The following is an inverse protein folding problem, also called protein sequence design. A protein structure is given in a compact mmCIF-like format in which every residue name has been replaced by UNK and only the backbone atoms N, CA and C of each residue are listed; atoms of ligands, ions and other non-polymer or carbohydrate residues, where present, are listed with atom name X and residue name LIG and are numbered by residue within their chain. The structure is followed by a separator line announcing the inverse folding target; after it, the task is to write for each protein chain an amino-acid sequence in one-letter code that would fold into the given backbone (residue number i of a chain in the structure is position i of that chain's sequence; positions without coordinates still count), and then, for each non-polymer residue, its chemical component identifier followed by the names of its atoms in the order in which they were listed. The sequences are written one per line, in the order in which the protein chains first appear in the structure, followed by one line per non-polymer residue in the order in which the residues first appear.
data_IF_495028835078
#
_entry.id   IF_495028835078
#
_cell.length_a   1.000
_cell.length_b   1.000
_cell.length_c   1.000
_cell.angle_alpha   90.00
_cell.angle_beta   90.00
_cell.angle_gamma   90.00
#
_symmetry.space_group_name_H-M   'P 1'
#
loop_
_entity.id
_entity.type
_entity.pdbx_description
1 polymer ?
#
# COMPACT_ATOMS: atom_id res chain seq x y z
N UNK A 1 -10.11 55.44 15.25
CA UNK A 1 -10.39 55.04 16.69
C UNK A 1 -10.70 53.23 16.21
N UNK A 2 -9.40 52.83 16.20
CA UNK A 2 -9.08 51.97 17.70
C UNK A 2 -9.94 51.05 17.92
N UNK A 3 -9.30 49.48 18.01
CA UNK A 3 -9.61 48.51 19.07
C UNK A 3 -10.92 48.12 19.09
N UNK A 4 -10.94 47.21 19.17
CA UNK A 4 -10.37 45.74 19.98
C UNK A 4 -10.96 44.43 18.91
N UNK A 5 -10.31 43.65 18.80
CA UNK A 5 -9.12 42.79 19.26
C UNK A 5 -9.66 42.13 20.48
N UNK A 6 -10.81 40.60 19.88
CA UNK A 6 -10.95 39.91 20.74
C UNK A 6 -10.41 38.42 20.15
N UNK A 7 -9.06 38.06 20.14
CA UNK A 7 -8.91 36.98 19.47
C UNK A 7 -9.28 35.42 20.85
N UNK A 8 -10.24 34.71 20.77
CA UNK A 8 -10.27 33.50 21.44
C UNK A 8 -9.68 32.56 20.63
N UNK A 9 -8.56 31.50 21.66
CA UNK A 9 -7.57 30.85 20.55
C UNK A 9 -8.50 29.29 20.09
N UNK A 10 -8.45 29.13 18.80
CA UNK A 10 -9.34 27.85 18.36
C UNK A 10 -8.63 27.06 18.50
N UNK A 11 -8.56 25.39 19.28
CA UNK A 11 -8.19 24.85 19.57
C UNK A 11 -7.21 24.26 17.84
N UNK A 12 -6.31 24.00 18.53
CA UNK A 12 -5.27 23.73 17.06
C UNK A 12 -5.60 22.11 16.69
N UNK A 13 -6.51 22.75 15.43
CA UNK A 13 -6.76 21.79 14.32
C UNK A 13 -5.52 21.26 13.75
N UNK A 14 -5.12 19.97 14.09
CA UNK A 14 -3.80 19.43 13.39
C UNK A 14 -4.55 18.71 12.03
N UNK A 15 -5.08 19.74 11.13
CA UNK A 15 -5.97 19.69 9.57
C UNK A 15 -4.77 19.07 8.86
N UNK A 16 -4.14 17.65 9.08
CA UNK A 16 -2.60 17.56 7.91
C UNK A 16 -3.12 17.39 6.65
N UNK A 17 -2.98 18.24 5.62
CA UNK A 17 -3.30 18.67 4.30
C UNK A 17 -2.90 17.33 3.92
N UNK A 18 -4.20 16.33 3.35
CA UNK A 18 -3.37 14.96 2.30
C UNK A 18 -3.24 16.06 1.64
N UNK A 19 -1.55 15.47 0.95
CA UNK A 19 -1.60 15.96 -0.56
C UNK A 19 -2.37 15.27 -1.67
N UNK A 20 -3.23 15.99 -2.87
CA UNK A 20 -4.03 15.06 -3.60
C UNK A 20 -3.22 14.95 -5.10
N UNK A 21 -1.55 15.64 -5.18
CA UNK A 21 -1.13 15.06 -5.66
C UNK A 21 0.20 14.62 -5.50
N UNK A 22 1.04 13.34 -6.24
CA UNK A 22 2.09 12.97 -5.57
C UNK A 22 3.31 12.99 -6.63
N UNK A 23 4.18 13.87 -6.65
CA UNK A 23 5.36 13.83 -7.40
C UNK A 23 6.07 12.50 -7.19
N UNK A 24 6.12 11.63 -6.32
CA UNK A 24 7.22 10.28 -6.31
C UNK A 24 5.89 9.51 -6.60
N UNK A 25 4.78 9.73 -7.57
CA UNK A 25 4.18 8.71 -7.93
C UNK A 25 4.37 7.24 -8.37
N UNK A 26 5.48 7.31 -9.43
CA UNK A 26 5.75 5.97 -9.80
C UNK A 26 6.62 5.06 -9.08
N UNK A 27 7.46 5.55 -7.92
CA UNK A 27 7.82 4.94 -7.36
C UNK A 27 6.75 4.38 -6.02
N UNK A 28 6.10 5.28 -5.54
CA UNK A 28 4.77 4.93 -4.64
C UNK A 28 4.36 3.95 -5.07
N UNK A 29 3.68 3.76 -6.40
CA UNK A 29 2.81 2.44 -6.98
C UNK A 29 3.75 1.63 -7.07
N UNK A 30 5.36 1.92 -7.21
CA UNK A 30 5.80 0.05 -6.72
C UNK A 30 6.05 -0.03 -5.17
N UNK A 31 6.18 0.12 -4.87
CA UNK A 31 6.04 -0.04 -3.74
C UNK A 31 4.56 -0.28 -2.99
N UNK A 32 3.28 0.42 -3.41
CA UNK A 32 2.14 -0.76 -3.58
C UNK A 32 2.18 -2.19 -3.68
N UNK A 33 2.57 -2.00 -5.16
CA UNK A 33 2.40 -3.02 -5.63
C UNK A 33 3.57 -3.99 -4.90
N UNK A 34 4.33 -3.73 -4.86
CA UNK A 34 5.09 -4.70 -3.92
C UNK A 34 4.66 -5.37 -2.36
N UNK A 35 4.43 -4.22 -2.25
CA UNK A 35 3.66 -4.44 -0.61
C UNK A 35 2.30 -5.29 -0.73
N UNK A 36 1.41 -5.39 -1.58
CA UNK A 36 0.15 -5.86 -2.09
C UNK A 36 0.60 -7.28 -2.69
N UNK A 37 1.62 -7.70 -2.98
CA UNK A 37 1.84 -8.87 -4.26
C UNK A 37 3.10 -9.89 -3.10
N UNK A 38 3.31 -9.32 -2.11
CA UNK A 38 3.87 -9.89 -1.41
C UNK A 38 5.66 -10.00 -1.28
N UNK A 39 5.61 -8.89 -2.26
CA UNK A 39 7.36 -9.16 -2.75
C UNK A 39 8.23 -8.49 -1.88
N UNK A 40 7.26 -7.18 -1.06
CA UNK A 40 7.83 -6.38 0.10
C UNK A 40 8.41 -7.06 1.03
N UNK A 41 9.89 -6.87 2.16
CA UNK A 41 10.10 -7.25 3.31
C UNK A 41 9.69 -6.89 4.20
N UNK A 42 9.82 -6.90 5.80
CA UNK A 42 8.98 -6.43 6.42
C UNK A 42 9.07 -5.33 6.82
N UNK A 43 10.53 -4.65 6.77
CA UNK A 43 11.10 -3.39 7.02
C UNK A 43 10.18 -2.45 5.82
N UNK A 44 10.15 -2.69 4.78
CA UNK A 44 9.47 -1.87 3.44
C UNK A 44 8.03 -1.73 3.82
N UNK A 45 7.45 -3.08 4.70
CA UNK A 45 5.97 -2.59 4.77
C UNK A 45 5.66 -1.94 5.91
N UNK A 46 6.37 -1.49 6.80
CA UNK A 46 6.69 -1.01 7.75
C UNK A 46 6.48 0.37 7.69
N UNK A 47 7.84 0.71 6.77
CA UNK A 47 8.10 1.91 6.23
C UNK A 47 6.87 2.39 5.26
N UNK A 48 6.10 1.69 4.44
CA UNK A 48 4.91 2.41 3.75
C UNK A 48 3.82 2.14 5.14
N UNK A 49 3.27 1.62 5.74
CA UNK A 49 2.41 1.66 6.96
C UNK A 49 2.60 3.37 7.37
N UNK A 50 4.33 3.64 7.66
CA UNK A 50 4.05 4.78 8.29
C UNK A 50 3.69 6.25 7.32
N UNK A 51 4.00 6.00 6.34
CA UNK A 51 4.22 6.89 5.42
C UNK A 51 2.81 7.02 4.64
N UNK A 52 2.03 5.92 4.13
CA UNK A 52 1.05 5.93 3.25
C UNK A 52 0.10 7.45 4.07
N UNK A 53 -0.39 7.14 4.74
CA UNK A 53 -1.12 8.03 5.50
C UNK A 53 -1.24 9.51 5.12
N UNK A 54 0.18 10.02 4.41
CA UNK A 54 0.17 11.34 4.59
C UNK A 54 -0.26 12.24 2.80
N UNK A 55 -0.47 10.74 2.14
CA UNK A 55 -0.87 10.92 0.88
C UNK A 55 -2.38 10.80 0.37
N UNK A 56 -3.00 11.51 0.32
CA UNK A 56 -4.46 10.95 -0.25
C UNK A 56 -4.64 10.55 -1.87
N UNK A 57 -3.52 10.89 -3.03
CA UNK A 57 -3.51 10.34 -4.22
C UNK A 57 -3.01 8.69 -4.10
N UNK A 58 -1.39 8.48 -3.31
CA UNK A 58 -0.86 7.32 -2.99
C UNK A 58 -2.27 6.17 -2.00
N UNK A 59 -3.12 6.68 -0.80
CA UNK A 59 -4.51 6.29 -0.61
C UNK A 59 -5.35 5.69 -1.87
N UNK A 60 -5.77 6.26 -2.46
CA UNK A 60 -6.97 6.04 -3.28
C UNK A 60 -6.05 5.17 -4.56
N UNK A 61 -4.82 5.01 -5.14
CA UNK A 61 -4.05 4.30 -5.66
C UNK A 61 -4.10 3.19 -4.80
N UNK A 62 -4.03 2.66 -3.93
CA UNK A 62 -3.61 1.31 -2.90
C UNK A 62 -4.11 1.40 -3.40
N UNK A 63 -6.24 1.35 -2.84
CA UNK A 63 -7.35 0.54 -3.19
C UNK A 63 -7.41 0.29 -4.56
N UNK A 64 -7.31 0.79 -5.43
CA UNK A 64 -7.43 0.76 -6.78
C UNK A 64 -6.43 -0.20 -6.90
N UNK A 65 -5.03 -0.64 -6.75
CA UNK A 65 -4.30 -1.73 -6.98
C UNK A 65 -4.83 -2.85 -6.17
N UNK A 66 -5.60 -2.94 -4.95
CA UNK A 66 -6.12 -3.78 -3.78
C UNK A 66 -7.43 -4.12 -4.90
N UNK A 67 -8.06 -3.89 -4.96
CA UNK A 67 -9.19 -4.26 -5.74
C UNK A 67 -9.12 -4.80 -7.39
N UNK A 68 -7.88 -4.05 -8.01
CA UNK A 68 -7.11 -5.02 -9.12
C UNK A 68 -6.73 -6.47 -8.95
N UNK A 69 -5.82 -6.10 -7.42
CA UNK A 69 -5.40 -7.85 -7.55
C UNK A 69 -6.76 -9.07 -6.58
N UNK A 70 -7.63 -8.24 -5.90
CA UNK A 70 -8.52 -8.96 -5.99
C UNK A 70 -9.60 -9.54 -6.88
N UNK A 71 -9.83 -8.68 -8.00
CA UNK A 71 -10.21 -9.19 -9.24
C UNK A 71 -10.40 -10.23 -9.95
N UNK A 72 -8.27 -10.32 -9.88
CA UNK A 72 -7.77 -11.18 -10.72
C UNK A 72 -7.96 -12.58 -10.07
N UNK A 73 -7.70 -12.18 -8.34
CA UNK A 73 -7.50 -13.61 -7.53
C UNK A 73 -9.39 -14.09 -7.89
N UNK A 74 -9.81 -13.62 -7.75
CA UNK A 74 -11.19 -14.11 -7.95
C UNK A 74 -11.57 -15.32 -9.17
N UNK A 75 -10.63 -14.76 -10.07
CA UNK A 75 -10.71 -15.64 -11.54
C UNK A 75 -9.62 -16.46 -11.37
N UNK A 76 -8.48 -16.56 -10.47
CA UNK A 76 -7.79 -17.68 -10.39
C UNK A 76 -8.47 -19.01 -9.96
N UNK A 77 -8.52 -19.59 -10.26
CA UNK A 77 -8.64 -21.27 -10.03
C UNK A 77 -7.37 -21.91 -9.24
N UNK A 78 -7.55 -21.87 -7.95
CA UNK A 78 -6.54 -21.95 -6.79
C UNK A 78 -6.13 -23.74 -7.00
N UNK A 79 -5.65 -24.20 -7.79
CA UNK A 79 -5.74 -25.41 -7.66
C UNK A 79 -4.03 -26.14 -6.97
N UNK A 80 -4.11 -26.98 -6.17
CA UNK A 80 -3.27 -27.47 -5.33
C UNK A 80 -2.31 -28.02 -6.38
N UNK A 81 -0.58 -27.63 -5.88
CA UNK A 81 0.51 -28.27 -6.56
C UNK A 81 0.32 -29.95 -6.83
N UNK A 82 0.37 -30.72 -7.71
CA UNK A 82 0.34 -32.49 -8.08
C UNK A 82 1.50 -33.23 -7.49
N UNK A 83 1.00 -33.58 -6.57
CA UNK A 83 2.08 -34.20 -6.05
C UNK A 83 3.60 -35.23 -6.40
N UNK A 84 3.28 -35.61 -7.77
CA UNK A 84 3.83 -36.18 -8.87
C UNK A 84 5.19 -35.34 -9.35
N UNK A 85 4.74 -33.61 -9.14
CA UNK A 85 5.54 -32.50 -9.62
C UNK A 85 6.51 -32.48 -8.71
N UNK A 86 5.72 -32.32 -7.66
CA UNK A 86 6.65 -32.11 -6.17
C UNK A 86 7.88 -33.39 -5.98
N UNK A 87 7.53 -34.41 -6.34
CA UNK A 87 8.01 -35.80 -6.44
C UNK A 87 9.35 -35.60 -7.69
N UNK A 88 8.89 -35.11 -8.35
CA UNK A 88 9.85 -34.85 -9.65
C UNK A 88 10.80 -33.97 -9.38
N UNK A 89 9.98 -32.75 -8.73
CA UNK A 89 11.11 -31.41 -8.06
C UNK A 89 12.17 -31.72 -7.09
N UNK A 90 11.78 -32.68 -6.26
CA UNK A 90 13.00 -33.32 -5.20
C UNK A 90 13.85 -34.21 -5.59
N UNK A 91 13.34 -35.19 -6.65
CA UNK A 91 14.22 -36.16 -7.33
C UNK A 91 15.53 -34.98 -8.09
N UNK A 92 14.75 -33.81 -8.71
CA UNK A 92 15.87 -33.24 -9.23
C UNK A 92 16.77 -32.58 -8.82
N UNK A 93 16.41 -31.80 -7.89
CA UNK A 93 17.53 -31.87 -6.88
C UNK A 93 17.87 -32.48 -5.70
N UNK A 94 17.97 -33.71 -5.77
CA UNK A 94 18.42 -34.63 -4.73
C UNK A 94 18.43 -34.84 -3.53
N UNK A 95 17.10 -34.00 -3.06
CA UNK A 95 16.06 -34.11 -2.08
C UNK A 95 15.21 -35.23 -1.67
#
# INVERSE_FOLDING_TARGET
MVLDMQSSPSATENTKYQKEYCEHHAECLKKIQAVLDGGATEDEKEHFRKNMDHCLHCIKMYHLEKCVKESLQSKIDKRLCPDNLVATIKAKLNI
#
